data_IF_539959123547
#
_entry.id   IF_539959123547
#
_cell.length_a   1.000
_cell.length_b   1.000
_cell.length_c   1.000
_cell.angle_alpha   90.00
_cell.angle_beta   90.00
_cell.angle_gamma   90.00
#
_symmetry.space_group_name_H-M   'P 1'
#
loop_
_entity.id
_entity.type
_entity.pdbx_description
1 polymer ?
#
# COMPACT_ATOMS: atom_id res chain seq x y z
N UNK A 1 -6.51 -12.24 -5.31
CA UNK A 1 -7.02 -10.86 -5.74
C UNK A 1 -8.45 -11.31 -6.56
N UNK A 2 -8.38 -12.00 -7.94
CA UNK A 2 -9.19 -12.48 -8.33
C UNK A 2 -10.85 -12.28 -7.36
N UNK A 3 -10.79 -13.04 -6.76
CA UNK A 3 -11.75 -13.11 -5.68
C UNK A 3 -12.77 -11.90 -5.61
N UNK A 4 -11.46 -10.93 -5.03
CA UNK A 4 -12.52 -9.62 -5.36
C UNK A 4 -12.90 -8.97 -6.01
N UNK A 5 -12.28 -8.94 -6.85
CA UNK A 5 -13.09 -8.45 -8.23
C UNK A 5 -14.23 -9.10 -8.68
N UNK A 6 -14.37 -10.20 -8.19
CA UNK A 6 -15.41 -10.81 -8.51
C UNK A 6 -16.66 -10.52 -7.63
N UNK A 7 -16.71 -10.29 -6.09
CA UNK A 7 -17.60 -10.47 -5.51
C UNK A 7 -17.66 -8.92 -4.54
N UNK A 8 -17.16 -8.43 -4.74
CA UNK A 8 -16.89 -6.65 -4.43
C UNK A 8 -16.74 -5.50 -5.52
N UNK A 9 -17.41 -4.22 -5.37
CA UNK A 9 -17.32 -3.25 -6.28
C UNK A 9 -16.19 -3.01 -6.16
N UNK A 10 -14.83 -2.12 -6.92
CA UNK A 10 -13.93 -2.34 -6.65
C UNK A 10 -13.64 -0.51 -6.20
N UNK A 11 -14.32 0.26 -5.00
CA UNK A 11 -13.86 1.77 -4.58
C UNK A 11 -13.07 1.65 -3.38
N UNK A 12 -12.60 2.75 -3.41
CA UNK A 12 -11.71 2.87 -2.27
C UNK A 12 -11.91 2.31 -1.07
N UNK A 13 -13.21 2.08 -0.47
CA UNK A 13 -13.63 2.08 0.86
C UNK A 13 -13.61 0.70 0.35
N UNK A 14 -14.03 -0.24 -0.34
CA UNK A 14 -14.08 -1.94 -0.20
C UNK A 14 -12.20 -2.14 -0.24
N UNK A 15 -11.88 -1.75 -0.87
CA UNK A 15 -10.67 -2.18 -0.83
C UNK A 15 -9.81 -1.78 0.12
N UNK A 16 -9.61 -0.82 0.72
CA UNK A 16 -9.40 -0.70 2.21
C UNK A 16 -9.94 -1.20 3.03
N UNK A 17 -10.77 -1.90 3.40
CA UNK A 17 -11.63 -2.63 3.88
C UNK A 17 -11.45 -4.30 3.87
N UNK A 18 -10.91 -4.74 2.59
CA UNK A 18 -10.00 -6.15 2.02
C UNK A 18 -8.72 -6.02 2.48
N UNK A 19 -8.07 -4.79 2.27
CA UNK A 19 -6.28 -4.70 2.26
C UNK A 19 -6.22 -5.09 4.36
N UNK A 20 -7.47 -4.02 4.63
CA UNK A 20 -7.51 -4.25 6.25
C UNK A 20 -7.82 -5.82 6.57
N UNK A 21 -8.18 -6.34 5.89
CA UNK A 21 -8.81 -7.94 7.00
C UNK A 21 -7.34 -8.97 6.21
N UNK A 22 -6.80 -8.61 5.35
CA UNK A 22 -6.05 -10.10 4.73
C UNK A 22 -4.39 -9.30 5.21
N UNK A 23 -3.65 -8.07 4.95
CA UNK A 23 -2.52 -7.28 4.71
C UNK A 23 -2.54 -6.93 6.39
N UNK A 24 -2.81 -6.40 7.10
CA UNK A 24 -2.15 -5.66 8.40
C UNK A 24 -2.21 -7.13 9.01
N UNK A 25 -1.08 -6.45 9.52
CA UNK A 25 -0.32 -7.24 10.63
C UNK A 25 0.52 -6.03 11.55
N UNK A 26 -0.03 -5.87 12.76
CA UNK A 26 0.75 -5.04 13.72
C UNK A 26 0.72 -3.83 13.02
N UNK A 27 1.81 -3.32 13.25
CA UNK A 27 2.16 -1.65 12.67
C UNK A 27 2.19 -1.96 10.73
N UNK A 28 2.41 -2.93 10.62
CA UNK A 28 2.81 -3.46 9.18
C UNK A 28 1.08 -3.09 8.62
N UNK A 29 1.18 -1.53 7.52
CA UNK A 29 -0.47 -1.74 6.97
C UNK A 29 0.09 -1.34 5.28
N UNK A 30 -1.22 -1.20 4.86
CA UNK A 30 -1.30 -1.01 3.42
C UNK A 30 -2.79 -1.25 3.00
N UNK A 31 -2.76 0.43 2.74
CA UNK A 31 -4.06 1.48 1.71
C UNK A 31 -3.73 1.85 0.35
N UNK A 32 -5.14 1.88 0.04
CA UNK A 32 -5.14 2.51 -0.95
C UNK A 32 -5.71 3.90 -0.88
N UNK A 33 -5.47 4.52 -1.97
CA UNK A 33 -5.54 6.12 -2.40
C UNK A 33 -6.18 6.36 -4.03
N UNK A 34 -6.95 7.27 -3.74
CA UNK A 34 -7.30 7.65 -5.25
C UNK A 34 -7.49 9.09 -5.29
N UNK A 35 -6.31 9.41 -6.02
CA UNK A 35 -6.41 11.07 -6.58
C UNK A 35 -7.63 11.61 -7.42
N UNK A 36 -8.69 11.37 -7.11
CA UNK A 36 -9.97 11.43 -7.72
C UNK A 36 -10.05 11.81 -9.51
N UNK A 37 -8.84 11.61 -10.10
CA UNK A 37 -8.49 11.93 -11.63
C UNK A 37 -8.54 10.33 -12.60
N UNK A 38 -9.06 9.50 -12.19
CA UNK A 38 -9.18 7.94 -12.21
C UNK A 38 -8.02 7.46 -13.58
N UNK A 39 -6.86 7.86 -13.07
CA UNK A 39 -6.08 7.43 -13.96
C UNK A 39 -5.09 6.49 -13.20
N UNK A 40 -4.87 6.55 -12.01
CA UNK A 40 -4.13 5.79 -11.11
C UNK A 40 -4.60 5.36 -9.68
N UNK A 41 -4.39 3.86 -9.19
CA UNK A 41 -4.88 4.35 -7.93
C UNK A 41 -3.77 3.81 -6.54
N UNK A 42 -3.24 4.07 -6.11
CA UNK A 42 -2.09 4.25 -5.16
C UNK A 42 -2.23 3.44 -4.20
N UNK A 43 -1.31 2.34 -4.08
CA UNK A 43 -1.09 1.55 -3.13
C UNK A 43 -0.18 2.41 -2.20
N UNK A 44 -0.16 2.34 -0.82
CA UNK A 44 0.67 3.06 0.16
C UNK A 44 0.78 1.88 1.02
N UNK A 45 2.21 1.01 1.17
CA UNK A 45 2.78 0.43 2.19
C UNK A 45 3.54 1.15 3.17
N UNK A 46 3.00 1.18 4.66
CA UNK A 46 4.09 1.78 5.12
C UNK A 46 5.02 0.84 6.29
N UNK A 47 5.66 -0.19 5.43
CA UNK A 47 6.59 -1.16 5.56
C UNK A 47 7.15 -1.12 4.04
N UNK A 48 8.56 -1.54 4.17
CA UNK A 48 9.18 -1.95 2.79
C UNK A 48 8.62 -3.76 2.20
N UNK A 49 8.12 -3.53 1.51
CA UNK A 49 7.63 -4.90 0.70
C UNK A 49 8.81 -5.85 0.80
N UNK A 50 9.22 -7.22 1.40
CA UNK A 50 10.23 -7.81 0.69
C UNK A 50 10.73 -8.26 -1.07
N UNK A 51 11.51 -8.77 -0.91
CA UNK A 51 12.02 -9.17 -2.73
C UNK A 51 10.88 -9.88 -3.69
N UNK A 52 10.14 -10.81 -2.48
CA UNK A 52 9.33 -11.69 -3.19
C UNK A 52 7.86 -10.83 -3.63
N UNK A 53 7.27 -9.94 -2.22
CA UNK A 53 6.30 -9.09 -2.88
C UNK A 53 6.57 -8.43 -3.98
N UNK A 54 8.18 -7.69 -4.16
CA UNK A 54 8.29 -6.96 -4.92
C UNK A 54 8.37 -7.21 -6.43
N UNK A 55 8.45 -7.84 -6.67
CA UNK A 55 8.84 -9.43 -7.87
C UNK A 55 6.89 -9.11 -8.25
N UNK A 56 6.25 -9.78 -7.29
CA UNK A 56 4.84 -9.93 -7.82
C UNK A 56 3.95 -8.92 -8.04
N UNK A 57 4.50 -7.90 -7.54
CA UNK A 57 4.08 -6.02 -7.29
C UNK A 57 4.18 -5.65 -9.01
N UNK A 58 5.66 -6.23 -9.28
CA UNK A 58 6.18 -5.32 -10.57
C UNK A 58 5.80 -5.90 -11.78
N UNK A 59 5.70 -7.63 -11.66
CA UNK A 59 5.36 -8.51 -12.40
C UNK A 59 4.30 -9.46 -12.61
N UNK A 60 3.32 -8.81 -11.45
CA UNK A 60 1.59 -9.66 -12.04
C UNK A 60 0.54 -8.36 -11.45
N UNK A 61 0.06 -8.47 -12.39
CA UNK A 61 -1.53 -7.49 -11.97
C UNK A 61 -2.30 -8.07 -11.19
N UNK A 62 -1.87 -7.92 -9.89
CA UNK A 62 -2.34 -8.74 -8.31
C UNK A 62 -3.41 -7.22 -7.71
N UNK A 63 -3.51 -6.16 -8.02
CA UNK A 63 -3.79 -4.91 -7.38
C UNK A 63 -5.36 -4.72 -7.60
N UNK A 64 -6.33 -4.92 -7.04
CA UNK A 64 -7.91 -4.24 -7.13
C UNK A 64 -7.70 -2.92 -7.24
N UNK A 65 -8.70 -2.97 -8.36
CA UNK A 65 -8.83 -1.16 -8.98
C UNK A 65 -10.28 -0.99 -9.48
N UNK A 66 -11.00 -0.58 -10.51
CA UNK A 66 -11.69 -0.04 -11.44
C UNK A 66 -10.79 -0.31 -13.19
N UNK A 67 -11.80 -0.84 -13.87
CA UNK A 67 -11.76 -1.22 -14.95
C UNK A 67 -10.95 0.12 -15.82
N UNK A 68 -9.86 -0.28 -16.55
CA UNK A 68 -9.49 0.87 -17.51
C UNK A 68 -8.28 1.96 -16.27
N UNK A 69 -8.16 1.74 -15.04
CA UNK A 69 -7.59 2.67 -13.85
C UNK A 69 -6.43 1.53 -14.01
N UNK A 70 -5.11 2.48 -14.00
CA UNK A 70 -3.90 2.13 -13.40
C UNK A 70 -3.15 1.90 -11.83
N UNK A 71 -2.36 1.44 -11.65
CA UNK A 71 -1.98 1.22 -9.92
C UNK A 71 -0.23 1.39 -10.15
N UNK A 72 -0.19 2.29 -9.64
CA UNK A 72 1.28 2.68 -8.48
C UNK A 72 0.78 2.63 -7.24
N UNK A 73 1.90 1.83 -6.48
CA UNK A 73 2.56 1.88 -5.35
C UNK A 73 3.50 2.71 -4.90
N UNK A 74 3.60 2.94 -3.36
CA UNK A 74 4.83 4.15 -2.78
C UNK A 74 5.04 3.47 -1.33
N UNK A 75 6.07 3.95 -0.48
CA UNK A 75 6.50 3.25 0.72
C UNK A 75 6.37 4.18 1.24
N UNK A 76 5.89 4.69 2.60
CA UNK A 76 5.81 5.63 3.37
C UNK A 76 6.53 5.32 4.48
N UNK A 77 7.84 5.29 4.68
CA UNK A 77 8.86 4.75 6.07
C UNK A 77 8.57 5.75 7.27
N UNK A 78 7.72 5.55 8.37
CA UNK A 78 7.52 6.51 9.38
C UNK A 78 9.49 6.62 9.88
N UNK A 79 10.00 8.11 9.50
CA UNK A 79 11.49 8.30 10.27
C UNK A 79 11.37 8.40 11.60
N UNK A 80 11.92 6.87 11.57
CA UNK A 80 12.31 6.92 13.44
C UNK A 80 13.27 8.45 14.32
N UNK A 81 12.54 9.44 14.35
CA UNK A 81 13.51 10.14 14.96
C UNK A 81 14.42 9.52 15.75
N UNK A 82 15.97 9.29 15.80
CA UNK A 82 16.56 8.36 16.65
C UNK A 82 17.17 10.01 17.25
N UNK A 83 16.73 10.30 18.54
CA UNK A 83 17.38 11.67 19.58
C UNK A 83 18.76 11.24 19.40
N UNK A 84 19.82 12.17 18.80
CA UNK A 84 21.06 12.00 19.04
C UNK A 84 21.24 12.91 20.53
N UNK A 85 21.32 12.46 21.12
CA UNK A 85 21.70 13.65 22.39
C UNK A 85 23.25 13.66 22.27
N UNK A 86 23.11 15.07 21.51
CA UNK A 86 24.55 15.84 21.50
C UNK A 86 25.31 15.71 22.76
N UNK A 87 25.94 15.37 23.42
CA UNK A 87 26.54 15.31 24.49
C UNK A 87 27.59 16.50 23.83
N UNK A 88 27.51 17.58 24.38
CA UNK A 88 28.67 18.81 23.49
C UNK A 88 29.71 18.78 24.96
N UNK A 89 30.66 18.09 24.87
CA UNK A 89 31.98 18.04 25.63
C UNK A 89 32.37 19.40 25.20
N UNK A 90 32.46 20.33 26.26
CA UNK A 90 33.38 21.45 25.63
C UNK A 90 33.36 22.56 26.58
#
# INVERSE_FOLDING_TARGET
MRYFNLTQSPTVTNINQFLKRFFWRGESKVFVLDPFDMTYMYYVFNFNPDERLRLLLENFDLMPRPSGVGVKYRIITKKHLVMVHIVKIS
#
